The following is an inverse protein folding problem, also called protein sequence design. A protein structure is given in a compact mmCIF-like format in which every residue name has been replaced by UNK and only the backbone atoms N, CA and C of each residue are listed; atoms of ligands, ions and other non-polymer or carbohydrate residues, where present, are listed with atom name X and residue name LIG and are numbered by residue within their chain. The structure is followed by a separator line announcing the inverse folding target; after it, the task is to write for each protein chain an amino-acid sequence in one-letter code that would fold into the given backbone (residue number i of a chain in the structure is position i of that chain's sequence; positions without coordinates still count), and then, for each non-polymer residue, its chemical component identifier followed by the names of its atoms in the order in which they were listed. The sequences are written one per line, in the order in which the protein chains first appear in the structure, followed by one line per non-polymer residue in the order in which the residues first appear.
data_IF_398030668152
#
_entry.id   IF_398030668152
#
_cell.length_a   1.000
_cell.length_b   1.000
_cell.length_c   1.000
_cell.angle_alpha   90.00
_cell.angle_beta   90.00
_cell.angle_gamma   90.00
#
_symmetry.space_group_name_H-M   'P 1'
#
loop_
_entity.id
_entity.type
_entity.pdbx_description
1 polymer ?
#
# COMPACT_ATOMS: atom_id res chain seq x y z
N UNK A 1 -6.52 0.41 -9.65
CA UNK A 1 -5.74 0.00 -10.89
C UNK A 1 -5.41 1.68 -11.60
N UNK A 2 -6.38 2.64 -11.76
CA UNK A 2 -5.63 4.51 -12.29
C UNK A 2 -4.99 4.71 -11.29
N UNK A 3 -4.83 4.43 -9.88
CA UNK A 3 -4.08 5.17 -8.87
C UNK A 3 -2.58 4.36 -8.68
N UNK A 4 -2.37 3.35 -9.24
CA UNK A 4 -1.47 1.74 -9.51
C UNK A 4 -0.71 2.53 -10.50
N UNK A 5 -1.49 3.01 -11.64
CA UNK A 5 -0.40 3.04 -13.26
C UNK A 5 0.10 3.84 -13.28
N UNK A 6 -0.07 5.00 -11.73
CA UNK A 6 -0.17 6.34 -12.25
C UNK A 6 1.40 6.56 -10.65
N UNK A 7 2.38 6.22 -10.81
CA UNK A 7 3.33 6.44 -10.05
C UNK A 7 3.61 7.60 -9.11
N UNK A 8 2.65 8.66 -9.54
CA UNK A 8 2.31 9.32 -8.85
C UNK A 8 1.40 9.95 -8.32
N UNK A 9 0.72 11.01 -7.37
CA UNK A 9 -0.50 11.11 -6.85
C UNK A 9 -1.27 11.93 -8.06
N UNK A 10 -2.70 12.20 -7.83
CA UNK A 10 -3.47 12.65 -9.10
C UNK A 10 -4.73 13.56 -8.65
N UNK A 11 -4.57 14.85 -9.17
CA UNK A 11 -5.97 15.44 -8.17
C UNK A 11 -7.34 14.89 -8.84
N UNK A 12 -8.46 15.13 -8.09
CA UNK A 12 -9.79 14.57 -8.25
C UNK A 12 -10.30 14.96 -9.56
N UNK A 13 -10.20 16.85 -10.32
CA UNK A 13 -10.02 16.53 -11.84
C UNK A 13 -9.61 15.68 -12.67
N UNK A 14 -7.96 15.70 -12.23
CA UNK A 14 -7.56 14.26 -13.13
C UNK A 14 -8.51 13.38 -13.24
N UNK A 15 -8.47 12.42 -12.07
CA UNK A 15 -9.54 11.38 -11.95
C UNK A 15 -10.59 11.21 -12.54
N UNK A 16 -11.26 12.73 -12.43
CA UNK A 16 -12.73 12.64 -13.13
C UNK A 16 -12.27 12.25 -14.65
N UNK A 17 -11.67 13.31 -15.55
CA UNK A 17 -11.07 13.47 -16.60
C UNK A 17 -10.66 12.24 -17.40
N UNK A 18 -10.09 11.05 -16.12
CA UNK A 18 -9.88 9.62 -16.57
C UNK A 18 -11.25 8.42 -16.67
N UNK A 19 -11.92 8.82 -15.76
CA UNK A 19 -13.12 7.95 -15.66
C UNK A 19 -14.14 8.11 -15.94
N UNK A 20 -14.28 9.43 -16.26
CA UNK A 20 -15.76 9.73 -17.11
C UNK A 20 -17.15 9.27 -16.04
N UNK A 21 -16.88 9.66 -15.03
CA UNK A 21 -17.84 9.93 -14.11
C UNK A 21 -18.21 11.09 -13.32
N UNK A 22 -19.54 11.24 -12.95
CA UNK A 22 -19.74 12.46 -12.15
C UNK A 22 -18.90 12.71 -10.28
N UNK A 23 -18.52 14.70 -10.51
CA UNK A 23 -17.84 14.60 -9.36
C UNK A 23 -18.36 13.93 -8.06
N UNK A 24 -19.68 14.04 -7.90
CA UNK A 24 -20.42 13.66 -6.95
C UNK A 24 -20.19 12.20 -6.34
N UNK A 25 -20.26 11.13 -7.53
CA UNK A 25 -19.66 9.70 -7.48
C UNK A 25 -18.44 9.47 -6.97
N UNK A 26 -17.35 10.59 -7.73
CA UNK A 26 -15.96 10.20 -7.69
C UNK A 26 -15.63 10.72 -6.36
N UNK A 27 -15.93 12.10 -5.49
CA UNK A 27 -15.84 11.97 -4.20
C UNK A 27 -16.05 11.16 -3.36
N UNK A 28 -17.57 10.60 -3.43
CA UNK A 28 -18.15 9.16 -2.88
C UNK A 28 -16.85 8.12 -2.32
N UNK A 29 -16.72 7.83 -3.79
CA UNK A 29 -15.64 6.78 -4.08
C UNK A 29 -14.27 6.77 -3.05
N UNK A 30 -13.72 8.39 -3.53
CA UNK A 30 -12.45 8.76 -3.00
C UNK A 30 -12.63 8.62 -1.58
N UNK A 31 -13.68 9.31 -1.02
CA UNK A 31 -13.81 9.27 0.18
C UNK A 31 -13.93 7.68 1.19
N UNK A 32 -14.63 7.01 0.88
CA UNK A 32 -14.84 5.26 1.01
C UNK A 32 -13.70 4.72 1.38
N UNK A 33 -12.80 4.96 0.07
CA UNK A 33 -11.28 4.55 -0.10
C UNK A 33 -10.21 4.77 0.77
N UNK A 34 -10.57 6.23 1.03
CA UNK A 34 -9.63 7.07 2.09
C UNK A 34 -9.82 6.93 3.56
N UNK A 35 -11.42 6.70 3.93
CA UNK A 35 -11.65 6.22 5.05
C UNK A 35 -10.96 4.62 5.40
N UNK A 36 -11.43 3.97 4.69
CA UNK A 36 -10.80 2.36 4.85
C UNK A 36 -9.19 2.35 4.10
N UNK A 37 -8.21 3.55 4.55
CA UNK A 37 -6.96 3.30 4.38
C UNK A 37 -6.45 2.66 2.89
N UNK A 38 -7.48 2.29 1.56
CA UNK A 38 -6.92 1.79 0.42
C UNK A 38 -6.71 3.39 -0.45
N UNK A 39 -6.54 4.30 -0.56
CA UNK A 39 -5.78 5.34 -0.40
C UNK A 39 -5.78 6.75 0.60
N UNK A 40 -4.30 7.65 0.04
CA UNK A 40 -4.31 8.78 1.01
C UNK A 40 -4.53 9.72 0.14
N UNK A 41 -4.69 10.84 0.88
CA UNK A 41 -4.41 12.56 0.49
C UNK A 41 -3.91 13.30 0.74
N UNK A 42 -2.86 13.53 -0.05
CA UNK A 42 -1.80 14.58 0.30
C UNK A 42 -2.22 15.84 1.22
N UNK A 43 -1.71 16.23 2.43
CA UNK A 43 -2.80 17.91 2.83
C UNK A 43 -2.45 18.90 2.25
N UNK A 44 -1.22 19.18 1.61
CA UNK A 44 -0.37 20.29 1.34
C UNK A 44 -1.16 20.30 -0.83
N UNK A 45 -1.51 19.10 -1.59
CA UNK A 45 -1.83 19.20 -2.69
C UNK A 45 -2.53 18.36 -3.07
N UNK A 46 -3.53 18.21 -2.16
CA UNK A 46 -5.09 17.87 -2.27
C UNK A 46 -4.85 16.76 -3.04
N UNK A 47 -3.96 15.70 -3.85
CA UNK A 47 -3.61 14.87 -4.54
C UNK A 47 -4.13 13.57 -3.72
N UNK A 48 -4.29 12.75 -4.57
CA UNK A 48 -4.75 11.04 -4.18
C UNK A 48 -3.59 10.30 -4.81
N UNK A 49 -3.27 9.06 -3.46
CA UNK A 49 -1.88 8.04 -4.03
C UNK A 49 -2.88 6.51 -3.16
N UNK A 50 -2.17 5.54 -3.63
CA UNK A 50 -2.22 4.36 -3.09
C UNK A 50 -1.73 4.45 -1.39
N UNK A 51 -2.71 3.91 -0.63
CA UNK A 51 -2.34 3.78 1.02
C UNK A 51 -1.76 2.16 0.75
N UNK A 52 -1.38 2.07 2.31
CA UNK A 52 -0.58 0.42 2.45
C UNK A 52 -1.49 -0.45 2.97
N UNK A 53 -2.75 0.17 2.99
CA UNK A 53 -3.74 -1.37 3.46
C UNK A 53 -3.82 -2.06 1.88
N UNK A 54 -3.20 -1.83 0.83
CA UNK A 54 -3.54 -2.52 -0.35
C UNK A 54 -2.15 -3.64 -0.14
N UNK A 55 -1.26 -2.99 0.14
CA UNK A 55 0.18 -3.68 0.41
C UNK A 55 0.08 -5.32 1.80
N UNK A 56 -0.55 -4.39 2.50
CA UNK A 56 -1.17 -5.31 3.82
C UNK A 56 -2.11 -6.58 3.07
N UNK A 57 -3.19 -6.24 2.58
CA UNK A 57 -3.62 -7.34 2.01
C UNK A 57 -3.03 -8.46 0.96
N UNK A 58 -2.05 -7.52 0.28
CA UNK A 58 -1.23 -8.24 -0.69
C UNK A 58 -0.48 -9.27 0.00
N UNK A 59 0.19 -8.85 1.36
CA UNK A 59 0.91 -10.03 1.75
C UNK A 59 0.19 -11.04 2.63
N UNK A 60 -1.01 -10.40 2.88
CA UNK A 60 -2.16 -11.87 3.58
C UNK A 60 -2.45 -13.15 2.04
N UNK A 61 -2.94 -12.49 1.33
CA UNK A 61 -3.22 -13.31 -0.06
C UNK A 61 -2.12 -13.93 -0.61
N UNK A 62 -1.07 -13.36 -0.25
CA UNK A 62 0.57 -13.89 -0.83
C UNK A 62 0.82 -15.15 0.03
N UNK A 63 0.37 -14.93 1.22
CA UNK A 63 0.67 -16.16 2.56
C UNK A 63 2.04 -15.76 2.93
N UNK A 64 2.38 -14.76 3.03
CA UNK A 64 4.00 -13.48 2.85
C UNK A 64 4.32 -13.62 4.44
N UNK A 65 2.66 -13.32 5.24
CA UNK A 65 2.77 -13.41 6.59
C UNK A 65 3.10 -14.74 7.54
N UNK A 66 3.05 -15.68 6.22
CA UNK A 66 3.34 -17.03 7.11
C UNK A 66 4.63 -17.26 6.65
N UNK A 67 5.56 -17.20 5.87
CA UNK A 67 6.78 -16.98 6.07
C UNK A 67 7.53 -15.83 6.94
N UNK A 68 6.88 -14.89 6.98
CA UNK A 68 8.10 -13.59 8.23
C UNK A 68 7.81 -15.23 9.43
N UNK A 69 6.48 -15.32 9.78
CA UNK A 69 6.06 -16.04 10.86
C UNK A 69 7.49 -17.22 11.11
N UNK A 70 7.54 -17.43 10.09
CA UNK A 70 8.27 -19.24 10.39
C UNK A 70 9.57 -18.41 9.94
N UNK A 71 9.95 -17.80 9.52
CA UNK A 71 11.63 -17.12 9.65
C UNK A 71 12.22 -16.12 10.89
N UNK A 72 11.10 -15.72 11.00
CA UNK A 72 11.70 -14.14 12.21
C UNK A 72 12.00 -15.50 13.41
N UNK A 73 11.90 -16.23 14.02
CA UNK A 73 12.90 -16.91 15.03
C UNK A 73 13.78 -17.64 14.94
N UNK A 74 14.26 -17.47 13.48
CA UNK A 74 15.81 -17.92 12.92
C UNK A 74 16.97 -16.93 12.68
N UNK A 75 16.03 -16.07 12.15
CA UNK A 75 16.81 -14.38 12.42
C UNK A 75 17.18 -14.06 13.95
N UNK A 76 15.83 -13.91 14.36
CA UNK A 76 16.18 -13.80 15.94
C UNK A 76 17.57 -14.36 16.68
N UNK A 77 17.76 -15.84 16.51
CA UNK A 77 18.36 -16.86 17.09
C UNK A 77 20.25 -16.19 16.56
N UNK A 78 19.93 -16.20 15.10
CA UNK A 78 21.58 -15.69 14.35
C UNK A 78 21.60 -13.93 15.21
N UNK A 79 20.61 -13.45 15.11
CA UNK A 79 21.24 -12.04 15.65
C UNK A 79 21.91 -12.07 16.66
N UNK A 80 21.22 -13.28 18.21
CA UNK A 80 21.53 -13.31 19.26
C UNK A 80 23.16 -13.62 19.39
N UNK A 81 23.29 -14.77 18.19
CA UNK A 81 24.34 -15.88 17.88
C UNK A 81 25.52 -14.70 17.35
N UNK A 82 25.36 -13.54 16.36
CA UNK A 82 26.49 -12.70 15.96
C UNK A 82 26.57 -11.83 16.46
N UNK A 83 25.59 -11.16 17.55
CA UNK A 83 25.90 -9.96 18.17
C UNK A 83 25.82 -9.06 16.85
N UNK A 84 24.92 -8.99 15.71
CA UNK A 84 24.86 -8.21 14.42
C UNK A 84 23.02 -7.64 14.10
N UNK A 85 23.20 -6.76 13.15
CA UNK A 85 21.87 -6.44 13.04
C UNK A 85 21.19 -7.66 11.47
N UNK A 86 20.49 -8.38 11.95
CA UNK A 86 20.09 -8.95 10.60
C UNK A 86 19.11 -8.43 9.52
N UNK A 87 19.25 -8.76 8.30
CA UNK A 87 18.28 -7.73 7.56
C UNK A 87 17.84 -9.00 7.39
N UNK A 88 16.26 -9.27 6.62
CA UNK A 88 15.87 -10.24 5.81
C UNK A 88 15.29 -9.63 4.60
N UNK A 89 15.26 -10.27 3.47
CA UNK A 89 14.75 -9.61 1.92
C UNK A 89 14.74 -10.87 1.62
N UNK A 90 13.13 -10.63 0.69
CA UNK A 90 12.91 -11.68 -0.08
C UNK A 90 12.31 -11.25 -1.50
N UNK A 91 12.73 -11.80 -2.39
CA UNK A 91 12.28 -11.18 -3.86
C UNK A 91 10.64 -11.44 -4.02
N UNK A 92 9.84 -11.11 -4.37
CA UNK A 92 8.11 -11.47 -4.74
C UNK A 92 8.59 -11.20 -6.38
N UNK A 93 8.20 -12.29 -6.95
CA UNK A 93 8.58 -12.41 -8.36
C UNK A 93 7.09 -11.94 -8.76
#
# INVERSE_FOLDING_TARGET
ELLSDNKKEMGITEINRKLHMGFSTIHRILTTLKYRGYIVQNQQTSKYMLGTKLFILGCKVQNTTNLIKVVTPFLQRLSQTTNETINFSFSLG
#
